data_IF_772066979665
#
_entry.id   IF_772066979665
#
_cell.length_a   1.000
_cell.length_b   1.000
_cell.length_c   1.000
_cell.angle_alpha   90.00
_cell.angle_beta   90.00
_cell.angle_gamma   90.00
#
_symmetry.space_group_name_H-M   'P 1'
#
loop_
_entity.id
_entity.type
_entity.pdbx_description
1 polymer ?
#
# COMPACT_ATOMS: atom_id res chain seq x y z
N UNK A 1 7.77 -16.57 6.66
CA UNK A 1 6.59 -15.40 7.67
C UNK A 1 6.36 -14.98 6.75
N UNK A 2 4.55 -15.35 6.54
CA UNK A 2 4.12 -15.89 7.28
C UNK A 2 2.50 -15.53 7.51
N UNK A 3 1.58 -15.33 6.40
CA UNK A 3 0.51 -14.75 6.14
C UNK A 3 -0.72 -14.40 7.96
N UNK A 4 -0.26 -13.64 8.21
CA UNK A 4 -1.46 -13.19 9.20
C UNK A 4 -2.50 -12.53 8.68
N UNK A 5 -3.02 -13.79 8.39
CA UNK A 5 -4.55 -12.89 8.32
C UNK A 5 -5.06 -12.65 9.94
N UNK A 6 -4.50 -11.64 10.36
CA UNK A 6 -4.59 -11.04 11.46
C UNK A 6 -6.30 -10.71 11.97
N UNK A 7 -6.90 -11.75 12.83
CA UNK A 7 -8.00 -11.53 12.98
C UNK A 7 -8.32 -9.80 13.18
N UNK A 8 -8.97 -9.55 12.29
CA UNK A 8 -9.15 -8.39 12.27
C UNK A 8 -10.10 -7.60 13.27
N UNK A 9 -9.11 -6.77 13.57
CA UNK A 9 -9.40 -6.05 15.02
C UNK A 9 -10.80 -5.85 15.03
N UNK A 10 -11.43 -6.33 16.01
CA UNK A 10 -13.20 -6.35 16.30
C UNK A 10 -13.85 -5.15 16.13
N UNK A 11 -13.03 -3.65 15.91
CA UNK A 11 -13.92 -2.50 15.51
C UNK A 11 -13.64 -2.29 14.03
N UNK A 12 -13.18 -3.33 13.05
CA UNK A 12 -12.98 -2.51 11.68
C UNK A 12 -14.38 -3.18 10.81
N UNK A 13 -14.66 -4.56 11.94
CA UNK A 13 -16.09 -5.63 11.15
C UNK A 13 -16.62 -4.98 10.20
N UNK A 14 -17.63 -3.62 10.48
CA UNK A 14 -18.47 -3.01 9.45
C UNK A 14 -17.50 -2.20 8.40
N UNK A 15 -16.15 -2.52 8.19
CA UNK A 15 -15.67 -1.68 6.84
C UNK A 15 -14.60 -3.13 5.32
N UNK A 16 -15.43 -2.93 5.01
CA UNK A 16 -15.11 -3.58 3.34
C UNK A 16 -13.18 -3.16 2.95
N UNK A 17 -12.37 -3.50 4.43
CA UNK A 17 -11.46 -3.10 4.48
C UNK A 17 -10.29 -4.13 4.12
N UNK A 18 -9.52 -3.95 2.76
CA UNK A 18 -8.42 -5.32 1.94
C UNK A 18 -7.34 -4.57 2.93
N UNK A 19 -6.35 -4.99 3.65
CA UNK A 19 -5.28 -4.87 4.34
C UNK A 19 -3.85 -5.28 3.84
N UNK A 20 -2.95 -4.87 3.65
CA UNK A 20 -1.94 -5.08 2.98
C UNK A 20 -0.28 -5.11 3.81
N UNK A 21 0.08 -5.31 4.43
CA UNK A 21 1.47 -5.02 5.00
C UNK A 21 2.16 -5.53 3.71
N UNK A 22 2.74 -4.04 3.22
CA UNK A 22 3.83 -4.14 2.33
C UNK A 22 4.93 -3.33 2.52
N UNK A 23 5.93 -3.24 1.52
CA UNK A 23 7.16 -2.35 1.54
C UNK A 23 6.70 -1.07 0.68
N UNK A 24 6.59 0.05 0.74
CA UNK A 24 6.35 1.50 0.48
C UNK A 24 7.68 2.40 0.00
N UNK A 25 7.64 2.50 -1.35
CA UNK A 25 9.30 3.58 -2.02
C UNK A 25 8.11 5.07 -2.60
N UNK A 26 8.28 6.28 -2.18
CA UNK A 26 8.01 7.22 -3.10
C UNK A 26 8.82 7.38 -4.35
N UNK A 27 7.87 7.44 -5.61
CA UNK A 27 8.69 7.70 -6.94
C UNK A 27 9.13 8.90 -7.18
N UNK A 28 10.43 8.93 -7.54
CA UNK A 28 11.03 10.38 -8.05
C UNK A 28 11.92 10.94 -6.92
N UNK A 29 12.28 10.00 -5.60
CA UNK A 29 13.54 10.18 -5.03
C UNK A 29 14.61 8.74 -5.60
N UNK A 30 15.27 9.04 -6.18
CA UNK A 30 15.89 7.88 -6.66
C UNK A 30 16.83 6.87 -5.62
N UNK A 31 16.70 7.30 -4.30
CA UNK A 31 17.79 6.56 -3.08
C UNK A 31 16.92 6.86 -1.82
N UNK A 32 15.74 6.62 -1.93
CA UNK A 32 14.79 6.33 -0.29
C UNK A 32 14.74 5.38 -0.04
N UNK A 33 15.00 4.39 0.81
CA UNK A 33 15.32 3.23 1.36
C UNK A 33 13.67 2.30 1.38
N UNK A 34 12.60 1.33 1.45
CA UNK A 34 12.00 0.63 1.19
C UNK A 34 11.18 0.85 2.81
N UNK A 35 10.31 1.38 2.97
CA UNK A 35 9.26 1.15 4.42
C UNK A 35 8.42 0.41 4.55
N UNK A 36 8.32 -0.36 5.68
CA UNK A 36 7.16 -1.07 6.26
C UNK A 36 6.40 -0.06 6.33
N UNK A 37 5.11 -0.20 5.81
CA UNK A 37 3.84 0.34 5.94
C UNK A 37 2.47 -0.55 6.28
N UNK A 38 1.43 -0.68 6.58
CA UNK A 38 0.38 -1.13 6.25
C UNK A 38 -0.43 -0.04 5.48
N UNK A 39 -0.79 -0.76 4.42
CA UNK A 39 -1.73 0.05 3.23
C UNK A 39 -3.32 -0.67 3.43
N UNK A 40 -4.07 0.40 3.76
CA UNK A 40 -5.86 -0.08 3.80
C UNK A 40 -6.40 0.38 2.29
N UNK A 41 -7.19 -0.21 1.77
CA UNK A 41 -8.50 -0.05 1.32
C UNK A 41 -9.72 0.24 1.72
N UNK A 42 -10.13 1.51 1.56
CA UNK A 42 -12.06 1.70 2.07
C UNK A 42 -12.45 1.75 0.78
N UNK A 43 -13.65 2.08 0.48
CA UNK A 43 -14.60 2.31 -0.36
C UNK A 43 -14.08 3.57 -1.30
N UNK A 44 -13.15 4.63 -0.79
CA UNK A 44 -12.97 6.24 -1.57
C UNK A 44 -11.30 6.40 -0.75
N UNK A 45 -10.72 5.85 -0.29
CA UNK A 45 -9.62 6.19 0.35
C UNK A 45 -8.32 5.04 0.23
N UNK A 46 -7.24 4.76 -0.51
CA UNK A 46 -6.41 4.29 0.26
C UNK A 46 -5.74 4.97 1.34
N UNK A 47 -5.19 4.05 2.20
CA UNK A 47 -5.11 4.85 3.35
C UNK A 47 -3.31 4.19 3.51
N UNK A 48 -2.79 4.72 4.27
CA UNK A 48 -1.19 4.56 4.78
C UNK A 48 -0.59 4.62 6.32
N UNK A 49 -0.04 3.55 7.05
CA UNK A 49 0.22 3.87 8.11
C UNK A 49 1.44 3.31 8.57
N UNK A 50 1.85 4.12 9.10
CA UNK A 50 3.67 3.74 9.45
C UNK A 50 3.46 2.59 10.46
N UNK A 51 2.92 2.11 11.18
CA UNK A 51 2.50 0.54 11.61
C UNK A 51 1.22 0.10 11.86
N UNK A 52 0.80 -1.33 12.28
CA UNK A 52 -0.31 -1.77 12.59
C UNK A 52 -0.73 -0.68 13.79
N UNK A 53 -2.11 0.08 13.67
CA UNK A 53 -2.99 0.51 14.20
C UNK A 53 -3.18 -0.28 15.45
N UNK A 54 -2.89 0.23 16.61
CA UNK A 54 -3.01 -1.01 17.82
C UNK A 54 -4.60 -0.98 18.70
N UNK A 55 -5.29 0.70 18.69
CA UNK A 55 -6.11 0.95 19.03
C UNK A 55 -7.09 1.30 18.32
N UNK A 56 -8.69 2.04 18.35
CA UNK A 56 -9.65 2.48 17.64
C UNK A 56 -9.00 3.82 16.97
N UNK A 57 -8.81 4.35 18.05
CA UNK A 57 -8.70 5.87 17.64
C UNK A 57 -7.44 6.35 16.76
N UNK A 58 -6.44 4.98 16.36
CA UNK A 58 -5.49 5.65 15.55
C UNK A 58 -5.75 4.78 14.32
N UNK A 59 -6.83 4.33 13.64
CA UNK A 59 -7.38 4.42 12.68
C UNK A 59 -7.92 5.41 11.68
N UNK A 60 -8.19 6.36 12.59
CA UNK A 60 -9.02 7.61 11.88
C UNK A 60 -7.84 8.76 11.90
N UNK A 61 -6.48 8.30 11.68
CA UNK A 61 -5.22 8.98 12.02
C UNK A 61 -4.02 8.49 10.86
N UNK A 62 -4.44 7.96 9.23
CA UNK A 62 -3.43 7.35 8.63
C UNK A 62 -2.30 8.49 8.54
N UNK A 63 -1.27 8.10 8.21
CA UNK A 63 -0.38 8.94 7.84
C UNK A 63 -0.30 9.41 6.61
N UNK A 64 -0.93 8.52 5.58
CA UNK A 64 -1.43 9.57 4.35
C UNK A 64 -2.92 8.87 4.24
N UNK A 65 -3.35 9.74 3.20
CA UNK A 65 -4.56 9.38 2.68
C UNK A 65 -5.01 9.30 1.34
N UNK A 66 -5.15 8.46 0.30
CA UNK A 66 -5.75 9.07 -0.98
C UNK A 66 -6.62 8.97 -1.16
N UNK A 67 -7.77 9.72 -2.09
CA UNK A 67 -8.21 9.74 -2.55
C UNK A 67 -8.24 8.75 -3.73
N UNK A 68 -9.63 7.35 -3.65
CA UNK A 68 -9.40 6.51 -4.78
C UNK A 68 -9.76 7.19 -6.45
N UNK A 69 -10.80 8.12 -6.45
CA UNK A 69 -10.69 8.94 -7.66
C UNK A 69 -10.08 9.79 -8.19
N UNK A 70 -8.73 10.30 -7.55
CA UNK A 70 -7.78 11.14 -7.58
C UNK A 70 -6.53 10.17 -7.89
N UNK A 71 -6.44 8.74 -7.51
CA UNK A 71 -5.33 7.82 -7.23
C UNK A 71 -5.55 6.74 -8.51
N UNK A 72 -4.60 6.60 -9.66
CA UNK A 72 -4.58 5.77 -10.45
C UNK A 72 -3.23 4.64 -9.83
N UNK A 73 -3.69 2.91 -10.41
CA UNK A 73 -2.56 2.39 -10.48
C UNK A 73 -1.59 2.06 -11.99
N UNK A 74 -0.60 2.63 -12.01
CA UNK A 74 0.32 2.73 -13.55
C UNK A 74 1.12 1.71 -13.62
N UNK A 75 1.61 0.43 -12.53
CA UNK A 75 2.32 -0.02 -13.17
C UNK A 75 1.96 -1.26 -12.02
N UNK A 76 2.03 -2.80 -12.53
CA UNK A 76 2.09 -4.04 -12.04
C UNK A 76 2.94 -5.30 -12.55
N UNK A 77 4.30 -5.22 -12.03
CA UNK A 77 4.75 -6.04 -12.87
C UNK A 77 6.53 -6.54 -12.37
N UNK A 78 7.92 -6.89 -12.18
CA UNK A 78 8.73 -7.22 -11.81
C UNK A 78 9.59 -5.20 -12.13
N UNK A 79 10.27 -5.03 -11.15
CA UNK A 79 10.46 -3.79 -11.22
C UNK A 79 11.06 -2.92 -12.19
N UNK A 80 11.19 -1.99 -12.40
CA UNK A 80 12.23 -1.18 -13.39
C UNK A 80 13.86 -0.94 -12.83
N UNK A 81 14.48 -2.56 -12.63
CA UNK A 81 15.75 -2.08 -11.65
C UNK A 81 16.78 -3.49 -12.35
N UNK A 82 17.74 -3.22 -12.30
CA UNK A 82 18.26 -4.65 -13.23
C UNK A 82 18.05 -5.92 -11.97
N UNK A 83 18.11 -7.10 -12.86
CA UNK A 83 17.45 -8.51 -12.11
C UNK A 83 18.56 -8.53 -10.70
N UNK A 84 18.05 -8.18 -9.94
CA UNK A 84 18.68 -8.79 -8.18
C UNK A 84 17.81 -10.25 -7.62
N UNK A 85 18.10 -11.60 -7.89
CA UNK A 85 17.59 -12.38 -7.87
C UNK A 85 16.06 -12.20 -6.77
N UNK A 86 15.04 -12.51 -7.58
CA UNK A 86 13.48 -12.22 -6.94
C UNK A 86 12.67 -11.38 -7.93
N UNK A 87 11.61 -12.27 -8.18
CA UNK A 87 10.49 -11.16 -9.37
C UNK A 87 10.17 -10.35 -8.19
N UNK A 88 10.07 -9.28 -8.38
CA UNK A 88 9.65 -8.24 -7.62
C UNK A 88 8.18 -7.82 -7.93
N UNK A 89 7.69 -8.63 -6.99
CA UNK A 89 6.10 -8.37 -6.95
C UNK A 89 5.64 -6.88 -6.85
N UNK A 90 5.93 -6.44 -7.31
CA UNK A 90 5.27 -4.81 -6.97
C UNK A 90 4.58 -3.81 -7.99
N UNK A 91 3.75 -3.57 -7.48
CA UNK A 91 2.81 -2.30 -8.14
C UNK A 91 2.76 -1.13 -7.57
N UNK A 92 2.59 -0.09 -8.38
CA UNK A 92 2.94 1.24 -8.20
C UNK A 92 1.67 2.48 -8.59
N UNK A 93 1.50 2.94 -7.79
CA UNK A 93 0.46 4.07 -8.04
C UNK A 93 0.25 5.74 -8.65
N UNK A 94 -0.29 6.51 -8.26
CA UNK A 94 0.38 8.29 -9.52
C UNK A 94 -1.75 8.52 -8.53
N UNK A 95 -0.93 9.58 -7.29
CA UNK A 95 -2.29 10.35 -6.95
C UNK A 95 -2.00 11.64 -7.48
N UNK A 96 -3.15 12.30 -7.21
CA UNK A 96 -3.67 13.79 -7.73
C UNK A 96 -3.92 14.38 -6.46
N UNK A 97 -2.42 14.96 -6.14
CA UNK A 97 -2.66 16.00 -4.39
C UNK A 97 -2.85 16.96 -5.13
N UNK A 98 -2.94 17.94 -3.40
CA UNK A 98 -2.98 19.40 -3.90
C UNK A 98 -1.56 20.32 -4.32
N UNK A 99 -0.03 19.44 -4.23
CA UNK A 99 0.93 19.88 -3.98
C UNK A 99 1.59 19.01 -5.47
N UNK A 100 0.45 18.65 -5.87
CA UNK A 100 1.04 17.98 -7.37
C UNK A 100 0.51 16.81 -7.63
N UNK A 101 1.24 15.57 -8.21
CA UNK A 101 1.56 14.33 -8.76
C UNK A 101 2.33 13.83 -7.46
N UNK A 102 1.93 12.76 -6.53
CA UNK A 102 2.78 11.81 -5.53
C UNK A 102 2.73 10.30 -6.67
N UNK A 103 3.57 9.62 -6.09
CA UNK A 103 3.62 8.44 -6.83
C UNK A 103 4.25 7.62 -5.80
N UNK A 104 3.71 6.06 -5.58
CA UNK A 104 4.54 5.44 -4.62
C UNK A 104 4.55 3.75 -5.49
N UNK A 105 5.41 3.12 -5.04
CA UNK A 105 5.72 2.21 -5.33
C UNK A 105 5.87 0.92 -4.13
N UNK A 106 5.07 -0.16 -4.33
CA UNK A 106 4.18 -1.34 -3.13
C UNK A 106 4.94 -2.36 -3.62
N UNK A 107 5.59 -3.09 -2.61
CA UNK A 107 6.18 -4.37 -2.76
C UNK A 107 5.51 -5.36 -1.70
N UNK A 108 4.90 -6.05 -2.76
CA UNK A 108 4.13 -7.05 -2.04
C UNK A 108 4.89 -8.72 -1.77
N UNK A 109 4.43 -9.72 -0.99
CA UNK A 109 5.04 -10.66 -0.61
C UNK A 109 4.95 -11.96 -1.41
N UNK A 110 3.32 -11.75 -1.83
CA UNK A 110 2.81 -13.23 -2.95
C UNK A 110 2.43 -12.66 -4.08
N UNK A 111 2.42 -13.80 -5.16
CA UNK A 111 2.09 -12.58 -6.52
C UNK A 111 0.33 -13.13 -6.15
N UNK A 112 -0.16 -13.47 -5.36
CA UNK A 112 -1.60 -13.53 -5.28
C UNK A 112 -2.08 -12.04 -4.14
N UNK A 113 -1.33 -11.55 -3.66
CA UNK A 113 -1.44 -10.13 -3.01
C UNK A 113 -1.46 -9.38 -3.77
N UNK A 114 -0.18 -9.07 -4.86
CA UNK A 114 -0.04 -8.79 -6.51
C UNK A 114 -1.67 -8.59 -7.22
N UNK A 115 -1.84 -9.83 -7.24
CA UNK A 115 -2.98 -9.75 -8.19
C UNK A 115 -4.57 -9.23 -7.95
N UNK A 116 -4.48 -9.27 -6.01
CA UNK A 116 -5.66 -8.45 -5.27
C UNK A 116 -5.74 -7.29 -5.24
N UNK A 117 -4.91 -6.42 -5.06
CA UNK A 117 -4.03 -5.34 -5.07
C UNK A 117 -4.29 -4.38 -6.39
N UNK A 118 -4.24 -4.96 -7.60
CA UNK A 118 -4.09 -4.40 -8.77
C UNK A 118 -5.03 -4.96 -9.83
N UNK A 119 -6.49 -5.24 -9.21
CA UNK A 119 -7.39 -5.28 -10.09
C UNK A 119 -8.64 -4.48 -10.05
#
# INVERSE_FOLDING_TARGET
MGKSSLLLNPFLAPLSLEILLCFVQALGENEKPWKAVLVALTEKDLLIFESMPRIKEAWFSPLHSYPLLATRLVHSGPGKGSPQSGVDLSFATRTGTQQGIESHLFKSETSRDLSLWTR
#
